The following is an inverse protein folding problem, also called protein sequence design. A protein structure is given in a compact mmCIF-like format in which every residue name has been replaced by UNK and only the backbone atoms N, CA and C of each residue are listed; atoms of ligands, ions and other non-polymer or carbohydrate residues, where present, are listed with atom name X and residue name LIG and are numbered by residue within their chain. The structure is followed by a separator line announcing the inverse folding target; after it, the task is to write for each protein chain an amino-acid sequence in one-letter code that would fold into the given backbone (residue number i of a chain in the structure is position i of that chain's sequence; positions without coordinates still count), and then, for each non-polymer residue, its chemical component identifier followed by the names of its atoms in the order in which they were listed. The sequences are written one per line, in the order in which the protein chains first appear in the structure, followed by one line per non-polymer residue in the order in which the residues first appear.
data_IF_149863104802
#
_entry.id   IF_149863104802
#
_cell.length_a   1.000
_cell.length_b   1.000
_cell.length_c   1.000
_cell.angle_alpha   90.00
_cell.angle_beta   90.00
_cell.angle_gamma   90.00
#
_symmetry.space_group_name_H-M   'P 1'
#
loop_
_entity.id
_entity.type
_entity.pdbx_description
1 polymer ?
#
# COMPACT_ATOMS: atom_id res chain seq x y z
N UNK A 1 13.45 -6.23 -19.69
CA UNK A 1 13.30 -5.95 -18.24
C UNK A 1 14.05 -7.06 -17.17
N UNK A 2 14.90 -6.55 -16.41
CA UNK A 2 15.70 -7.93 -15.63
C UNK A 2 14.94 -8.00 -14.12
N UNK A 3 15.20 -9.04 -13.81
CA UNK A 3 14.34 -9.14 -12.59
C UNK A 3 14.63 -8.22 -11.45
N UNK A 4 15.78 -7.46 -11.18
CA UNK A 4 16.25 -6.76 -10.29
C UNK A 4 15.33 -5.30 -10.62
N UNK A 5 15.81 -4.89 -12.05
CA UNK A 5 15.10 -3.66 -12.26
C UNK A 5 13.24 -4.02 -12.03
N UNK A 6 12.89 -5.08 -12.38
CA UNK A 6 11.18 -5.06 -11.37
C UNK A 6 11.17 -5.03 -10.40
N UNK A 7 12.32 -5.59 -9.23
CA UNK A 7 12.28 -5.49 -7.86
C UNK A 7 12.01 -4.16 -7.78
N UNK A 8 13.10 -3.45 -7.91
CA UNK A 8 13.20 -1.79 -7.76
C UNK A 8 12.27 -0.92 -8.30
N UNK A 9 11.35 -1.29 -9.60
CA UNK A 9 10.07 -0.62 -9.52
C UNK A 9 8.98 -0.76 -8.41
N UNK A 10 9.32 -2.18 -8.04
CA UNK A 10 8.35 -2.34 -7.02
C UNK A 10 8.03 -1.73 -5.70
N UNK A 11 9.73 -1.86 -5.31
CA UNK A 11 9.88 -0.86 -4.33
C UNK A 11 9.77 1.03 -4.16
N UNK A 12 10.02 1.25 -5.15
CA UNK A 12 9.30 2.39 -5.30
C UNK A 12 7.82 2.59 -5.08
N UNK A 13 7.31 1.88 -5.94
CA UNK A 13 5.96 1.64 -5.76
C UNK A 13 5.60 1.82 -4.49
N UNK A 14 6.16 0.63 -3.60
CA UNK A 14 5.12 0.82 -2.22
C UNK A 14 6.36 1.26 -1.33
N UNK A 15 6.94 1.84 -1.21
CA UNK A 15 7.92 3.23 -0.76
C UNK A 15 6.65 4.23 0.08
N UNK A 16 6.33 5.13 -0.63
CA UNK A 16 4.75 5.97 -0.30
C UNK A 16 4.29 5.04 0.72
N UNK A 17 3.67 3.84 0.84
CA UNK A 17 3.17 3.44 1.57
C UNK A 17 3.69 2.92 2.97
N UNK A 18 5.47 2.89 2.97
CA UNK A 18 6.03 2.59 4.14
C UNK A 18 5.77 4.04 4.79
N UNK A 19 6.68 5.09 4.07
CA UNK A 19 6.23 6.08 4.74
C UNK A 19 5.68 6.44 5.52
N UNK A 20 4.01 6.57 4.78
CA UNK A 20 2.97 6.87 5.26
C UNK A 20 2.91 5.95 6.77
N UNK A 21 3.13 4.77 6.77
CA UNK A 21 2.89 3.66 8.10
C UNK A 21 4.07 4.66 9.03
N UNK A 22 5.05 4.67 8.87
CA UNK A 22 6.07 5.49 9.85
C UNK A 22 5.13 7.00 10.41
N UNK A 23 4.66 7.48 9.52
CA UNK A 23 4.39 8.44 10.15
C UNK A 23 2.99 8.60 10.72
N UNK A 24 2.47 7.34 11.10
CA UNK A 24 1.42 6.84 11.88
C UNK A 24 -0.02 6.89 11.03
N UNK A 25 0.46 7.15 9.16
CA UNK A 25 -0.60 7.28 8.74
C UNK A 25 -1.62 8.43 8.20
N UNK A 26 -0.79 9.11 8.63
CA UNK A 26 -1.00 10.88 8.61
C UNK A 26 -1.83 11.05 7.58
N UNK A 27 -0.96 11.41 6.68
CA UNK A 27 -1.51 11.35 4.70
C UNK A 27 -2.79 10.72 4.80
N UNK A 28 -2.62 9.29 4.77
CA UNK A 28 -3.72 8.67 4.54
C UNK A 28 -5.64 9.59 5.45
N UNK A 29 -5.26 9.75 6.67
CA UNK A 29 -5.99 10.16 7.17
C UNK A 29 -6.29 11.91 7.03
N UNK A 30 -5.68 12.49 6.92
CA UNK A 30 -5.52 13.87 6.12
C UNK A 30 -6.41 13.37 4.70
N UNK A 31 -6.15 12.89 3.52
CA UNK A 31 -6.73 13.24 2.60
C UNK A 31 -8.02 12.35 2.33
N UNK A 32 -8.49 11.48 3.43
CA UNK A 32 -8.96 10.34 3.34
C UNK A 32 -9.56 9.27 2.61
N UNK A 33 -7.93 8.98 2.40
CA UNK A 33 -7.77 7.83 1.15
C UNK A 33 -8.52 6.89 1.45
N UNK A 34 -8.89 5.52 0.45
CA UNK A 34 -9.72 4.57 0.66
C UNK A 34 -8.59 3.56 0.39
N UNK A 35 -9.24 2.45 1.00
CA UNK A 35 -8.07 0.51 0.48
C UNK A 35 -8.22 0.56 -0.74
N UNK A 36 -9.22 0.69 -1.19
CA UNK A 36 -9.40 -0.04 -2.78
C UNK A 36 -8.62 1.03 -3.84
N UNK A 37 -8.38 2.26 -3.55
CA UNK A 37 -7.69 3.01 -4.30
C UNK A 37 -6.32 2.85 -4.20
N UNK A 38 -5.85 2.40 -3.10
CA UNK A 38 -4.83 2.12 -2.73
C UNK A 38 -4.03 0.92 -3.15
N UNK A 39 -5.23 -0.26 -2.96
CA UNK A 39 -4.86 -1.50 -3.70
C UNK A 39 -5.02 -1.05 -5.15
N UNK A 40 -5.95 -0.40 -6.07
CA UNK A 40 -5.46 -0.57 -7.61
C UNK A 40 -4.91 0.32 -7.44
N UNK A 41 -3.73 1.46 -7.19
CA UNK A 41 -2.66 1.68 -7.63
C UNK A 41 -1.58 0.95 -7.32
N UNK A 42 -1.67 -0.11 -6.40
CA UNK A 42 -0.50 -0.92 -6.29
C UNK A 42 -0.65 -2.28 -6.31
N UNK A 43 -1.61 -2.42 -7.29
CA UNK A 43 -1.70 -4.10 -7.68
C UNK A 43 -0.73 -4.71 -8.72
N UNK A 44 0.67 -3.86 -9.19
CA UNK A 44 1.52 -4.38 -9.96
C UNK A 44 2.07 -4.65 -8.75
N UNK A 45 2.36 -4.52 -7.76
CA UNK A 45 3.41 -5.06 -6.54
C UNK A 45 3.61 -6.08 -6.79
N UNK A 46 2.65 -6.85 -6.83
CA UNK A 46 2.51 -8.68 -6.41
C UNK A 46 3.54 -9.20 -8.09
N UNK A 47 3.24 -8.38 -9.16
CA UNK A 47 4.25 -8.68 -9.89
C UNK A 47 5.65 -8.89 -10.06
N UNK A 48 6.10 -8.08 -9.43
CA UNK A 48 7.55 -7.83 -8.58
C UNK A 48 8.04 -8.73 -7.80
N UNK A 49 6.94 -8.31 -6.56
CA UNK A 49 7.45 -10.14 -5.83
C UNK A 49 6.43 -9.78 -4.58
N UNK A 50 5.62 -11.40 -4.71
CA UNK A 50 4.93 -11.84 -3.44
C UNK A 50 5.22 -11.10 -1.90
N UNK A 51 6.09 -11.59 -1.94
CA UNK A 51 6.39 -11.47 -0.79
C UNK A 51 6.42 -10.09 0.04
N UNK A 52 6.94 -9.10 -1.21
CA UNK A 52 6.67 -7.57 -1.04
C UNK A 52 4.96 -7.30 -0.71
N UNK A 53 4.41 -8.20 -1.18
CA UNK A 53 3.04 -7.32 -1.61
C UNK A 53 2.17 -7.67 -0.63
N UNK A 54 2.23 -9.39 0.05
CA UNK A 54 2.25 -9.97 1.19
C UNK A 54 2.33 -9.28 2.68
N UNK A 55 3.52 -8.46 2.65
CA UNK A 55 4.05 -7.27 3.45
C UNK A 55 3.12 -6.07 3.55
N UNK A 56 2.95 -5.74 2.31
CA UNK A 56 2.53 -4.32 2.16
C UNK A 56 1.16 -4.17 2.33
N UNK A 57 0.54 -5.67 2.05
CA UNK A 57 -0.99 -5.82 2.59
C UNK A 57 -1.53 -5.76 4.12
N UNK A 58 -0.73 -6.43 4.92
CA UNK A 58 -0.54 -6.64 6.40
C UNK A 58 -0.46 -5.12 6.68
N UNK A 59 0.61 -3.99 6.33
CA UNK A 59 0.57 -3.23 6.66
C UNK A 59 -0.47 -2.35 6.56
N UNK A 60 -1.26 -2.22 5.16
CA UNK A 60 -2.31 -1.46 5.16
C UNK A 60 -3.62 -1.97 5.94
N UNK A 61 -3.52 -2.89 5.73
CA UNK A 61 -4.96 -4.04 6.86
C UNK A 61 -5.00 -3.45 8.29
N UNK A 62 -3.40 -3.04 8.94
CA UNK A 62 -3.42 -2.43 10.41
C UNK A 62 -3.01 -0.93 10.04
N UNK A 63 -3.42 -0.24 9.02
CA UNK A 63 -3.78 0.97 9.00
C UNK A 63 -5.46 1.36 8.96
N UNK A 64 -6.11 0.32 7.86
CA UNK A 64 -7.33 0.61 7.99
C UNK A 64 -8.35 0.14 9.27
N UNK A 65 -7.85 -1.15 10.09
CA UNK A 65 -7.63 -1.47 11.48
C UNK A 65 -7.39 0.00 12.72
N UNK A 66 -7.19 0.96 12.33
CA UNK A 66 -6.48 1.76 12.81
C UNK A 66 -7.36 3.31 12.54
N UNK A 67 -7.89 2.84 11.82
CA UNK A 67 -8.42 3.76 11.35
C UNK A 67 -8.23 5.37 10.22
N UNK A 68 -6.89 4.68 9.90
CA UNK A 68 -5.99 5.68 8.88
C UNK A 68 -6.35 5.36 7.66
N UNK A 69 -7.03 4.45 7.25
CA UNK A 69 -7.33 4.06 5.79
C UNK A 69 -9.30 3.97 6.08
N UNK A 70 -9.71 4.39 5.06
CA UNK A 70 -11.40 4.33 4.89
C UNK A 70 -11.73 3.35 3.78
N UNK A 71 -12.22 2.00 4.30
CA UNK A 71 -13.19 1.25 3.99
C UNK A 71 -14.06 1.31 3.25
N UNK A 72 -14.61 1.38 1.37
CA UNK A 72 -15.52 1.55 1.23
C UNK A 72 -16.79 0.54 1.27
N UNK A 73 -18.03 1.14 1.74
CA UNK A 73 -19.00 0.60 2.47
C UNK A 73 -19.97 0.34 1.34
N UNK A 74 -20.31 -0.57 0.72
CA UNK A 74 -21.10 -1.12 -0.53
C UNK A 74 -22.41 -2.13 0.25
N UNK A 75 -23.26 -1.31 0.01
CA UNK A 75 -24.47 -1.47 0.75
C UNK A 75 -25.54 -1.54 -0.24
#
# INVERSE_FOLDING_TARGET
ETPEARFANTLDKIQPVFLNDAAGGISWTRHGVYIDQILKRDARVHEGSEELWKYTKKVLDKNVENGNIKVRNEE
#
